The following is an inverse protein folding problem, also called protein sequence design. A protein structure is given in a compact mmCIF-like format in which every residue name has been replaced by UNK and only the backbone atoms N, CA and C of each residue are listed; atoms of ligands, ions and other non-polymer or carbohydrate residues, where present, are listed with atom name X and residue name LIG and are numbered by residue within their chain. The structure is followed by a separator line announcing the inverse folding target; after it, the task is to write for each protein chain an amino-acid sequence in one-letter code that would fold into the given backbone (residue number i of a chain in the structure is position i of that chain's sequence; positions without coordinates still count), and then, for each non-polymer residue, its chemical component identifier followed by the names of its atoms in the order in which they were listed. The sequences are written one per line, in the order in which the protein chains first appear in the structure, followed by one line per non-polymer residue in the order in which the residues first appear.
data_IF_297611625721
#
_entry.id   IF_297611625721
#
_cell.length_a   1.000
_cell.length_b   1.000
_cell.length_c   1.000
_cell.angle_alpha   90.00
_cell.angle_beta   90.00
_cell.angle_gamma   90.00
#
_symmetry.space_group_name_H-M   'P 1'
#
loop_
_entity.id
_entity.type
_entity.pdbx_description
1 polymer ?
#
# COMPACT_ATOMS: atom_id res chain seq x y z
N UNK A 1 10.19 -11.22 6.20
CA UNK A 1 9.74 -11.29 7.10
C UNK A 1 9.18 -9.86 7.18
N UNK A 2 9.46 -8.68 6.01
CA UNK A 2 9.29 -7.61 5.89
C UNK A 2 7.36 -7.69 4.96
N UNK A 3 7.30 -8.52 3.69
CA UNK A 3 6.22 -9.16 3.39
C UNK A 3 4.72 -9.73 4.22
N UNK A 4 5.44 -10.47 5.39
CA UNK A 4 4.09 -11.10 6.12
C UNK A 4 3.83 -10.30 7.26
N UNK A 5 4.43 -8.80 7.75
CA UNK A 5 4.36 -8.00 8.68
C UNK A 5 3.49 -7.02 7.04
N UNK A 6 3.59 -6.70 6.63
CA UNK A 6 3.16 -5.99 5.23
C UNK A 6 1.73 -5.99 5.09
N UNK A 7 1.73 -7.57 4.88
CA UNK A 7 0.32 -8.11 4.42
C UNK A 7 -0.34 -8.32 6.02
N UNK A 8 0.02 -8.49 6.94
CA UNK A 8 -0.95 -8.65 8.15
C UNK A 8 -1.36 -7.06 8.27
N UNK A 9 -0.01 -5.88 8.61
CA UNK A 9 -0.67 -4.62 8.77
C UNK A 9 -1.79 -4.33 8.38
N UNK A 10 -1.21 -4.24 6.70
CA UNK A 10 -2.16 -3.80 5.42
C UNK A 10 -3.39 -4.54 5.90
N UNK A 11 -3.76 -5.60 6.01
CA UNK A 11 -4.91 -6.56 6.11
C UNK A 11 -6.02 -5.92 7.41
N UNK A 12 -5.04 -5.74 8.53
CA UNK A 12 -5.34 -5.40 10.05
C UNK A 12 -5.55 -3.62 9.72
N UNK A 13 -5.19 -2.81 8.82
CA UNK A 13 -5.71 -1.48 8.53
C UNK A 13 -6.92 -1.48 8.11
N UNK A 14 -7.04 -2.19 6.82
CA UNK A 14 -8.31 -2.18 5.88
C UNK A 14 -9.35 -2.74 7.09
N UNK A 15 -9.06 -3.88 8.14
CA UNK A 15 -10.39 -4.23 8.50
C UNK A 15 -10.33 -3.20 9.40
N UNK A 16 -9.66 -2.55 10.39
CA UNK A 16 -10.05 -1.34 11.58
C UNK A 16 -10.99 -0.33 10.75
N UNK A 17 -10.44 -0.12 9.52
CA UNK A 17 -11.14 1.13 8.95
C UNK A 17 -12.82 0.99 8.64
N UNK A 18 -13.22 -0.32 8.05
CA UNK A 18 -14.27 -0.53 8.00
C UNK A 18 -15.32 -0.51 9.03
N UNK A 19 -16.89 0.53 8.05
CA UNK A 19 -17.93 0.25 8.72
C UNK A 19 -18.33 -1.22 9.46
N UNK A 20 -18.12 -2.23 9.45
CA UNK A 20 -18.44 -3.62 9.71
C UNK A 20 -17.25 -3.70 11.50
N UNK A 21 -16.57 -3.36 11.29
CA UNK A 21 -15.61 -3.47 12.78
C UNK A 21 -15.99 -2.27 13.43
N UNK A 22 -16.33 -1.17 13.45
CA UNK A 22 -16.98 -0.21 14.15
C UNK A 22 -18.48 -0.52 14.70
N UNK A 23 -19.53 -1.38 14.05
CA UNK A 23 -20.39 -1.89 14.64
C UNK A 23 -19.90 -3.41 15.55
N UNK A 24 -19.14 -4.41 15.08
CA UNK A 24 -18.98 -5.31 15.82
C UNK A 24 -18.24 -4.74 17.18
N UNK A 25 -17.04 -3.93 17.51
CA UNK A 25 -16.77 -3.01 18.21
C UNK A 25 -17.80 -2.22 18.84
N UNK A 26 -18.88 -1.51 18.77
CA UNK A 26 -19.99 -1.36 19.45
C UNK A 26 -20.90 -2.11 20.16
N UNK A 27 -20.80 -3.39 19.45
CA UNK A 27 -21.65 -4.52 19.94
C UNK A 27 -20.88 -4.62 20.84
N UNK A 28 -19.33 -4.93 20.77
CA UNK A 28 -18.31 -5.51 21.91
C UNK A 28 -18.53 -4.19 22.98
N UNK A 29 -18.60 -3.41 23.23
CA UNK A 29 -19.23 -2.41 24.41
C UNK A 29 -20.50 -2.19 24.70
N UNK A 30 -21.21 -2.64 24.21
CA UNK A 30 -22.80 -3.32 24.80
C UNK A 30 -22.95 -3.83 25.71
N UNK A 31 -22.66 -5.21 25.05
CA UNK A 31 -22.34 -6.81 25.65
C UNK A 31 -21.61 -6.64 26.77
N UNK A 32 -20.06 -5.92 27.09
CA UNK A 32 -19.78 -5.65 27.90
C UNK A 32 -20.15 -4.35 29.20
N UNK A 33 -21.30 -3.49 28.65
CA UNK A 33 -22.31 -2.78 29.65
C UNK A 33 -23.55 -3.77 30.12
N UNK A 34 -24.05 -4.78 28.99
CA UNK A 34 -25.10 -5.52 29.95
C UNK A 34 -24.14 -6.67 30.48
N UNK A 35 -23.13 -7.19 30.74
CA UNK A 35 -22.20 -8.37 31.57
C UNK A 35 -21.99 -7.49 32.69
N UNK A 36 -22.09 -6.23 32.71
CA UNK A 36 -21.78 -5.25 33.95
C UNK A 36 -21.98 -5.46 35.23
N UNK A 37 -23.70 -5.50 35.43
CA UNK A 37 -24.46 -6.04 36.54
C UNK A 37 -24.24 -7.45 36.66
N UNK A 38 -23.98 -7.94 36.15
CA UNK A 38 -23.68 -10.01 36.81
C UNK A 38 -22.15 -9.81 37.24
N UNK A 39 -21.70 -8.61 37.52
CA UNK A 39 -20.06 -8.75 38.11
C UNK A 39 -19.86 -7.54 38.85
N UNK A 40 -20.89 -6.67 39.32
CA UNK A 40 -21.27 -5.42 39.74
C UNK A 40 -20.41 -4.41 39.40
N UNK A 41 -20.00 -4.45 38.46
CA UNK A 41 -19.07 -3.20 37.67
C UNK A 41 -17.69 -3.42 38.75
N UNK A 42 -17.64 -4.40 39.40
CA UNK A 42 -15.83 -4.43 39.94
C UNK A 42 -15.24 -3.74 39.60
N UNK A 43 -14.03 -3.86 40.44
CA UNK A 43 -12.85 -2.87 39.85
C UNK A 43 -12.21 -3.56 38.65
N UNK A 44 -11.87 -4.85 39.04
CA UNK A 44 -11.52 -6.21 37.75
C UNK A 44 -12.31 -6.04 36.70
N UNK A 45 -13.63 -5.96 36.73
CA UNK A 45 -14.12 -5.90 35.07
C UNK A 45 -13.85 -4.66 34.54
N UNK A 46 -13.99 -3.25 35.42
CA UNK A 46 -12.94 -1.83 34.62
C UNK A 46 -11.83 -1.94 34.47
N UNK A 47 -10.96 -2.85 35.03
CA UNK A 47 -9.64 -2.84 34.84
C UNK A 47 -9.33 -4.07 33.71
N UNK A 48 -10.13 -4.84 33.45
CA UNK A 48 -10.03 -5.27 31.86
C UNK A 48 -10.43 -4.72 30.82
N UNK A 49 -11.41 -3.27 30.60
CA UNK A 49 -11.28 -2.89 29.29
C UNK A 49 -10.33 -2.25 29.16
N UNK A 50 -10.45 -1.37 30.56
CA UNK A 50 -9.26 -0.03 30.40
C UNK A 50 -8.06 -0.63 29.86
N UNK A 51 -7.01 -1.70 30.34
CA UNK A 51 -6.08 -2.48 29.83
C UNK A 51 -6.25 -2.54 28.53
N UNK A 52 -7.02 -3.66 27.91
CA UNK A 52 -7.22 -4.08 27.01
C UNK A 52 -7.30 -2.93 25.70
N UNK A 53 -8.56 -1.57 26.08
CA UNK A 53 -8.50 -0.34 25.29
C UNK A 53 -7.06 -0.28 24.94
N UNK A 54 -6.28 0.03 26.41
CA UNK A 54 -4.82 0.27 26.21
C UNK A 54 -3.77 0.15 25.10
N UNK A 55 -3.85 -1.65 25.34
CA UNK A 55 -3.11 -2.45 24.42
C UNK A 55 -3.75 -1.89 23.02
N UNK A 56 -4.82 -1.94 22.76
CA UNK A 56 -5.15 -1.65 21.30
C UNK A 56 -4.72 -0.53 20.74
N UNK A 57 -4.61 0.78 21.53
CA UNK A 57 -4.82 1.81 21.36
C UNK A 57 -3.08 2.00 20.98
N UNK A 58 -2.47 1.72 22.15
CA UNK A 58 -0.93 2.06 21.49
C UNK A 58 -0.66 1.13 20.49
N UNK A 59 -1.11 -0.52 20.10
CA UNK A 59 -1.06 -0.91 18.86
C UNK A 59 -1.31 0.01 17.49
N UNK A 60 -2.60 0.54 17.63
CA UNK A 60 -3.05 1.65 16.76
C UNK A 60 -2.26 2.64 16.31
N UNK A 61 -1.72 2.74 17.40
CA UNK A 61 -0.79 4.14 17.03
C UNK A 61 0.00 3.92 15.62
N UNK A 62 0.84 2.39 16.09
CA UNK A 62 2.02 1.87 15.43
C UNK A 62 1.19 1.89 13.92
N UNK A 63 0.18 0.96 13.76
CA UNK A 63 -0.61 1.07 12.73
C UNK A 63 -1.00 2.53 11.80
N UNK A 64 -0.89 3.33 11.97
CA UNK A 64 -1.44 4.64 11.83
C UNK A 64 -0.44 4.98 11.26
N UNK A 65 1.16 5.02 11.71
CA UNK A 65 2.02 5.30 11.66
C UNK A 65 3.02 4.69 10.62
N UNK A 66 2.47 3.57 10.28
CA UNK A 66 3.00 2.16 9.17
C UNK A 66 2.26 2.94 7.81
N UNK A 67 0.69 3.13 7.82
CA UNK A 67 -0.23 3.63 7.15
C UNK A 67 0.32 5.05 6.57
N UNK A 68 0.56 6.00 7.35
CA UNK A 68 0.54 6.95 7.65
C UNK A 68 2.01 7.09 6.51
N UNK A 69 3.01 6.89 7.15
CA UNK A 69 4.48 7.41 6.54
C UNK A 69 4.49 6.24 5.34
N UNK A 70 3.69 5.38 4.76
CA UNK A 70 3.49 4.79 3.43
C UNK A 70 2.48 6.02 2.75
N UNK A 71 1.85 7.13 3.11
CA UNK A 71 0.96 7.58 2.43
C UNK A 71 1.87 8.76 1.66
N UNK A 72 2.23 9.08 2.94
CA UNK A 72 3.48 10.35 3.32
C UNK A 72 4.18 10.19 1.52
N UNK A 73 4.98 9.04 1.79
CA UNK A 73 6.13 8.79 0.26
C UNK A 73 5.30 9.03 -0.56
N UNK A 74 4.03 8.61 -0.78
CA UNK A 74 3.38 8.20 -2.03
C UNK A 74 2.94 9.70 -2.75
N UNK A 75 1.95 10.77 -1.81
CA UNK A 75 2.49 12.26 -1.63
C UNK A 75 3.28 12.99 -2.38
N UNK A 76 4.76 12.63 -1.92
CA UNK A 76 5.51 13.06 -2.43
C UNK A 76 6.26 12.69 -3.44
N UNK A 77 6.20 11.16 -3.72
CA UNK A 77 6.51 11.04 -5.35
C UNK A 77 5.57 11.64 -6.44
N UNK A 78 4.26 12.38 -5.93
CA UNK A 78 2.95 12.02 -7.19
C UNK A 78 3.41 13.94 -7.54
N UNK A 79 3.94 14.67 -6.01
CA UNK A 79 4.12 15.87 -5.96
C UNK A 79 5.26 16.38 -7.02
N UNK A 80 6.18 15.54 -6.69
CA UNK A 80 7.51 15.40 -7.63
C UNK A 80 7.36 15.41 -8.85
N UNK A 81 6.65 14.45 -9.37
CA UNK A 81 5.82 13.98 -10.52
C UNK A 81 4.95 15.33 -11.48
N UNK A 82 4.59 15.65 -10.86
CA UNK A 82 3.45 16.91 -10.78
C UNK A 82 4.88 18.22 -11.06
N UNK A 83 5.50 18.22 -10.33
CA UNK A 83 6.11 19.36 -9.94
C UNK A 83 7.20 19.15 -11.45
N UNK A 84 7.87 18.37 -11.67
CA UNK A 84 8.78 17.95 -12.97
C UNK A 84 7.44 17.53 -14.10
N UNK A 85 6.76 17.21 -14.81
CA UNK A 85 5.13 17.94 -15.60
C UNK A 85 5.52 19.13 -16.04
N UNK A 86 5.37 19.83 -14.74
CA UNK A 86 5.03 21.77 -15.06
C UNK A 86 6.64 22.29 -15.42
N UNK A 87 7.62 21.30 -14.85
CA UNK A 87 8.92 22.37 -15.57
C UNK A 87 9.22 21.39 -17.08
N UNK A 88 9.10 20.65 -17.19
CA UNK A 88 8.64 20.03 -18.72
C UNK A 88 7.91 20.86 -19.54
N UNK A 89 6.65 21.27 -19.30
CA UNK A 89 5.83 22.14 -20.12
C UNK A 89 6.10 23.53 -19.95
N UNK A 90 7.26 23.66 -19.05
CA UNK A 90 7.67 25.49 -19.03
C UNK A 90 8.79 25.08 -20.23
N UNK A 91 9.54 24.43 -19.86
CA UNK A 91 10.90 24.82 -20.82
C UNK A 91 10.12 24.21 -22.31
N UNK A 92 9.36 23.58 -22.59
CA UNK A 92 8.44 23.59 -23.89
C UNK A 92 7.97 24.93 -24.34
N UNK A 93 7.33 25.87 -23.32
CA UNK A 93 6.89 26.70 -24.17
C UNK A 93 7.51 27.91 -24.01
N UNK A 94 9.17 27.88 -23.89
CA UNK A 94 10.25 28.94 -23.69
C UNK A 94 10.79 28.43 -25.25
N UNK A 95 10.99 26.96 -25.56
CA UNK A 95 12.17 26.54 -26.14
C UNK A 95 11.85 26.89 -27.50
N UNK A 96 12.83 26.35 -28.28
CA UNK A 96 13.03 27.00 -30.07
C UNK A 96 12.78 25.55 -30.49
N UNK A 97 12.57 25.76 -32.18
CA UNK A 97 11.83 24.76 -32.60
C UNK A 97 13.23 23.86 -32.87
N UNK A 98 14.64 23.95 -32.82
CA UNK A 98 15.74 23.45 -32.67
C UNK A 98 15.63 22.14 -31.07
N UNK A 99 14.95 23.36 -30.00
CA UNK A 99 15.27 22.56 -28.78
C UNK A 99 14.26 21.18 -28.83
N UNK A 100 13.08 21.58 -29.69
CA UNK A 100 11.56 20.77 -29.35
C UNK A 100 12.06 19.68 -30.32
N UNK A 101 13.08 19.93 -31.11
CA UNK A 101 12.95 18.38 -32.30
C UNK A 101 14.11 17.96 -31.52
N UNK A 102 15.00 17.94 -30.48
CA UNK A 102 16.35 17.05 -29.51
C UNK A 102 15.31 16.61 -28.32
N UNK A 103 14.15 17.50 -28.01
CA UNK A 103 13.61 16.78 -27.13
C UNK A 103 12.55 15.60 -27.70
N UNK A 104 11.73 15.59 -28.95
CA UNK A 104 11.15 14.32 -29.63
C UNK A 104 12.06 12.98 -29.77
N UNK A 105 13.64 13.67 -30.28
CA UNK A 105 14.55 12.55 -30.58
C UNK A 105 14.78 11.73 -29.29
N UNK A 106 14.95 12.58 -28.40
CA UNK A 106 14.89 12.23 -26.83
C UNK A 106 13.93 11.14 -26.13
N UNK A 107 13.01 11.44 -26.14
CA UNK A 107 11.47 10.90 -26.39
C UNK A 107 11.90 9.37 -27.60
N UNK A 108 11.82 9.64 -28.61
CA UNK A 108 12.09 8.69 -29.45
C UNK A 108 13.09 7.38 -28.86
N UNK A 109 14.40 7.83 -28.67
CA UNK A 109 15.39 6.98 -27.91
C UNK A 109 14.73 6.85 -26.55
N UNK A 110 14.43 7.02 -25.82
CA UNK A 110 13.96 6.64 -24.59
C UNK A 110 12.40 5.42 -25.12
N UNK A 111 11.58 5.32 -25.68
CA UNK A 111 10.45 4.95 -25.71
C UNK A 111 11.34 3.35 -26.84
N UNK A 112 12.18 3.44 -27.37
CA UNK A 112 12.74 2.10 -28.06
C UNK A 112 13.43 1.38 -27.27
N UNK A 113 14.01 2.27 -26.33
CA UNK A 113 14.69 1.71 -25.00
C UNK A 113 14.01 0.21 -24.40
N UNK A 114 12.71 1.36 -24.12
CA UNK A 114 11.67 0.31 -23.77
C UNK A 114 10.88 -0.87 -24.06
N UNK A 115 10.88 -0.32 -25.17
CA UNK A 115 10.28 -1.06 -26.16
C UNK A 115 11.47 -2.65 -26.31
N UNK A 116 12.78 -2.71 -26.59
CA UNK A 116 13.51 -2.83 -26.55
C UNK A 116 13.80 -4.74 -25.10
N UNK A 117 13.91 -3.57 -24.22
CA UNK A 117 13.79 -4.12 -22.81
C UNK A 117 12.42 -5.50 -22.18
N UNK A 118 11.00 -5.10 -22.86
CA UNK A 118 10.34 -5.68 -22.72
C UNK A 118 10.18 -6.72 -23.86
N UNK A 119 11.10 -6.74 -25.35
CA UNK A 119 10.58 -7.93 -25.95
C UNK A 119 12.14 -8.71 -25.50
N UNK A 120 13.16 -8.29 -24.71
CA UNK A 120 13.93 -9.44 -24.53
C UNK A 120 13.25 -9.97 -23.22
N UNK A 121 12.73 -9.23 -22.39
CA UNK A 121 12.21 -10.30 -21.03
C UNK A 121 10.96 -11.24 -21.81
N UNK A 122 10.22 -10.65 -22.38
CA UNK A 122 9.71 -11.40 -23.31
C UNK A 122 9.97 -13.35 -23.78
N UNK A 123 11.34 -12.69 -24.81
CA UNK A 123 11.99 -13.72 -25.04
C UNK A 123 12.37 -14.69 -23.82
N UNK A 124 12.64 -14.01 -22.84
CA UNK A 124 13.36 -14.82 -21.80
C UNK A 124 12.94 -15.19 -21.07
N UNK A 125 11.09 -15.08 -20.31
CA UNK A 125 10.32 -15.88 -20.36
C UNK A 125 9.41 -16.67 -21.05
N UNK A 126 10.04 -16.54 -22.36
CA UNK A 126 9.39 -17.91 -23.48
C UNK A 126 10.52 -19.13 -23.26
N UNK A 127 11.82 -18.74 -23.09
CA UNK A 127 12.98 -19.53 -23.16
C UNK A 127 12.87 -19.97 -21.78
N UNK A 128 12.55 -19.61 -20.97
CA UNK A 128 12.37 -20.42 -19.14
C UNK A 128 10.92 -21.52 -19.30
N UNK A 129 10.04 -20.89 -20.00
CA UNK A 129 9.00 -21.98 -20.49
C UNK A 129 9.36 -23.05 -21.18
N UNK A 130 9.71 -23.01 -22.13
CA UNK A 130 10.82 -23.88 -23.44
C UNK A 130 11.63 -24.95 -22.74
N UNK A 131 12.53 -24.43 -21.55
CA UNK A 131 13.32 -25.63 -20.83
C UNK A 131 12.15 -25.96 -19.46
N UNK A 132 11.45 -25.78 -19.37
CA UNK A 132 10.77 -26.60 -18.76
C UNK A 132 9.94 -28.48 -18.49
N UNK A 133 10.80 -29.17 -17.76
CA UNK A 133 10.98 -30.64 -17.94
C UNK A 133 9.07 -30.87 -17.74
N UNK A 134 8.59 -31.46 -19.25
CA UNK A 134 7.43 -32.15 -19.12
C UNK A 134 7.40 -33.18 -18.01
N UNK A 135 6.91 -32.71 -16.67
CA UNK A 135 6.58 -33.78 -15.81
C UNK A 135 5.80 -33.66 -14.58
N UNK A 136 4.42 -33.59 -15.20
CA UNK A 136 3.10 -34.00 -14.19
C UNK A 136 2.27 -34.50 -15.36
N UNK A 137 2.30 -35.85 -15.86
CA UNK A 137 1.01 -36.52 -16.51
C UNK A 137 0.52 -37.38 -15.07
N UNK A 138 -0.77 -36.21 -14.56
CA UNK A 138 -1.87 -37.28 -13.67
C UNK A 138 -1.89 -38.47 -13.51
N UNK A 139 -1.60 -39.26 -12.38
CA UNK A 139 -2.27 -40.59 -12.15
C UNK A 139 -2.99 -40.06 -10.75
#
# INVERSE_FOLDING_TARGET
MHERFHRFAHHVAMVSGSQVTFFVALGGIVGWCLLGPLFSFSDSWQLVINTATTIITFLMVFLIQATQNRDAKALHLKLDELIRARNIFADLEDATDEELADFEQQFQRLRASWKNRRDAQEDDDEAARADAPDSAGPR
#
